data_IF_464052682658
#
_entry.id   IF_464052682658
#
_cell.length_a   1.000
_cell.length_b   1.000
_cell.length_c   1.000
_cell.angle_alpha   90.00
_cell.angle_beta   90.00
_cell.angle_gamma   90.00
#
_symmetry.space_group_name_H-M   'P 1'
#
loop_
_entity.id
_entity.type
_entity.pdbx_description
1 polymer ?
#
# COMPACT_ATOMS: atom_id res chain seq x y z
N UNK A 1 4.67 -15.55 -16.62
CA UNK A 1 4.32 -15.18 -17.44
C UNK A 1 4.89 -13.95 -17.89
N UNK A 2 5.35 -13.43 -18.67
CA UNK A 2 6.36 -11.93 -19.10
C UNK A 2 5.25 -10.59 -18.97
N UNK A 3 5.57 -10.11 -17.88
CA UNK A 3 4.34 -8.79 -18.05
C UNK A 3 5.10 -7.71 -19.15
N UNK A 4 4.37 -7.40 -19.83
CA UNK A 4 4.81 -6.45 -20.74
C UNK A 4 4.50 -4.63 -20.16
N UNK A 5 4.65 -4.38 -18.90
CA UNK A 5 3.91 -3.60 -17.96
C UNK A 5 3.85 -3.58 -16.37
N UNK A 6 4.92 -3.07 -15.98
CA UNK A 6 4.82 -2.90 -14.36
C UNK A 6 3.67 -1.89 -13.92
N UNK A 7 2.96 -2.17 -13.83
CA UNK A 7 1.91 -1.00 -13.11
C UNK A 7 2.41 -0.63 -11.49
N UNK A 8 1.79 0.59 -11.14
CA UNK A 8 2.30 1.11 -9.96
C UNK A 8 1.46 -0.15 -8.72
N UNK A 9 0.59 -0.17 -9.64
CA UNK A 9 -0.58 -1.31 -8.42
C UNK A 9 0.33 -2.53 -7.75
N UNK A 10 1.01 -2.66 -9.08
CA UNK A 10 1.45 -4.27 -8.70
C UNK A 10 2.86 -3.47 -7.26
N UNK A 11 2.95 -2.84 -7.23
CA UNK A 11 3.91 -2.65 -6.13
C UNK A 11 3.52 -2.07 -4.78
N UNK A 12 2.88 -1.16 -5.23
CA UNK A 12 1.89 -0.25 -3.84
C UNK A 12 0.64 -0.60 -3.64
N UNK A 13 0.48 -1.56 -3.44
CA UNK A 13 -0.78 -2.22 -2.77
C UNK A 13 -0.28 -3.28 -1.89
N UNK A 14 -1.92 -3.98 -1.10
CA UNK A 14 -1.44 -4.84 -0.04
C UNK A 14 -1.31 -5.91 -1.13
N UNK A 15 -1.43 -6.23 -2.56
CA UNK A 15 -0.88 -7.78 -3.22
C UNK A 15 0.45 -7.02 -3.66
N UNK A 16 0.70 -5.64 -3.70
CA UNK A 16 2.11 -5.65 -4.28
C UNK A 16 3.04 -5.92 -2.87
N UNK A 17 2.70 -5.57 -1.76
CA UNK A 17 4.02 -6.26 -0.56
C UNK A 17 4.08 -7.68 -0.69
N UNK A 18 3.04 -8.89 -0.95
CA UNK A 18 3.32 -10.32 -1.68
C UNK A 18 4.03 -10.28 -2.63
N UNK A 19 3.77 -8.95 -3.69
CA UNK A 19 4.81 -9.37 -4.82
C UNK A 19 6.74 -9.05 -4.90
N UNK A 20 6.45 -8.17 -3.30
CA UNK A 20 8.06 -7.82 -2.95
C UNK A 20 8.85 -8.46 -1.98
N UNK A 21 7.21 -8.91 -1.27
CA UNK A 21 8.37 -10.58 -0.06
C UNK A 21 8.68 -11.48 -1.02
N UNK A 22 7.57 -12.18 -2.06
CA UNK A 22 8.09 -13.33 -2.63
C UNK A 22 9.29 -12.83 -3.38
N UNK A 23 9.81 -11.88 -4.25
CA UNK A 23 11.35 -11.48 -4.42
C UNK A 23 11.83 -11.39 -3.84
N UNK A 24 11.95 -10.69 -2.57
CA UNK A 24 12.81 -11.17 -1.54
C UNK A 24 13.41 -12.28 -1.15
N UNK A 25 12.19 -13.82 -1.08
CA UNK A 25 12.65 -14.94 -0.54
C UNK A 25 12.91 -15.82 -1.75
N UNK A 26 13.10 -14.99 -2.68
CA UNK A 26 14.01 -15.53 -4.26
C UNK A 26 14.72 -15.72 -3.99
N UNK A 27 16.12 -14.61 -2.93
CA UNK A 27 17.26 -14.13 -2.99
C UNK A 27 17.63 -15.70 -2.73
N UNK A 28 19.02 -15.85 -2.93
CA UNK A 28 19.98 -16.89 -2.06
C UNK A 28 20.26 -16.69 -0.71
N UNK A 29 19.83 -15.65 -0.70
CA UNK A 29 20.85 -15.36 1.44
C UNK A 29 18.81 -15.90 2.38
N UNK A 30 17.91 -15.95 1.17
CA UNK A 30 16.46 -16.29 1.94
C UNK A 30 16.37 -18.37 1.69
N UNK A 31 17.47 -18.95 1.33
CA UNK A 31 17.31 -20.54 1.20
C UNK A 31 16.96 -20.85 2.53
N UNK A 32 15.91 -21.65 2.46
CA UNK A 32 15.26 -22.54 3.26
C UNK A 32 14.40 -21.47 4.62
N UNK A 33 14.40 -20.46 3.73
CA UNK A 33 13.16 -19.86 5.08
C UNK A 33 11.58 -20.31 4.97
N UNK A 34 11.14 -20.47 5.91
CA UNK A 34 10.00 -20.93 6.07
C UNK A 34 8.62 -20.79 5.00
N UNK A 35 8.43 -19.23 4.83
CA UNK A 35 8.06 -19.18 3.79
C UNK A 35 8.25 -18.75 2.42
N UNK A 36 9.54 -19.60 2.01
CA UNK A 36 9.82 -19.72 0.61
C UNK A 36 8.92 -20.23 -0.50
N UNK A 37 8.18 -21.75 0.18
CA UNK A 37 7.63 -22.39 -0.91
C UNK A 37 6.50 -22.16 -0.97
N UNK A 38 5.87 -21.38 -0.08
CA UNK A 38 4.47 -20.45 0.26
C UNK A 38 4.41 -19.45 -1.03
N UNK A 39 5.61 -18.69 -0.60
CA UNK A 39 5.81 -17.73 -1.91
C UNK A 39 5.99 -17.75 -3.12
N UNK A 40 6.63 -19.12 -3.53
CA UNK A 40 6.40 -19.82 -4.88
C UNK A 40 5.08 -20.11 -4.98
N UNK A 41 4.71 -20.90 -4.55
CA UNK A 41 3.16 -21.21 -4.81
C UNK A 41 2.20 -19.99 -4.89
N UNK A 42 2.28 -19.17 -3.85
CA UNK A 42 1.58 -18.07 -3.93
C UNK A 42 1.19 -17.88 -5.41
N UNK A 43 0.36 -16.71 -6.23
CA UNK A 43 -0.34 -16.61 -7.08
C UNK A 43 -1.29 -15.60 -7.07
N UNK A 44 -1.09 -14.29 -7.27
CA UNK A 44 -2.47 -13.72 -7.29
C UNK A 44 -3.08 -13.80 -8.89
N UNK A 45 -4.44 -13.58 -8.34
CA UNK A 45 -5.53 -13.50 -9.54
C UNK A 45 -5.87 -15.35 -9.70
N UNK A 46 -5.13 -16.23 -9.42
CA UNK A 46 -5.61 -17.67 -9.63
C UNK A 46 -6.83 -17.93 -8.88
N UNK A 47 -8.41 -18.24 -9.36
CA UNK A 47 -9.45 -18.64 -8.68
C UNK A 47 -9.16 -20.03 -8.36
N UNK A 48 -7.89 -20.71 -8.33
CA UNK A 48 -7.72 -22.28 -7.67
C UNK A 48 -7.62 -21.81 -6.34
N UNK A 49 -8.52 -22.94 -5.37
CA UNK A 49 -8.94 -23.37 -3.98
C UNK A 49 -7.65 -23.20 -3.11
N UNK A 50 -6.39 -22.30 -3.18
CA UNK A 50 -5.53 -21.89 -2.30
C UNK A 50 -6.18 -20.41 -1.72
N UNK A 51 -7.06 -20.39 -1.40
CA UNK A 51 -7.96 -19.27 -1.10
C UNK A 51 -7.46 -18.70 0.12
N UNK A 52 -6.35 -19.28 1.20
CA UNK A 52 -5.87 -19.52 2.29
C UNK A 52 -4.42 -18.76 2.62
N UNK A 53 -3.99 -18.65 1.68
CA UNK A 53 -2.51 -18.16 1.58
C UNK A 53 -2.21 -16.61 1.23
N UNK A 54 -3.13 -15.71 2.79
CA UNK A 54 -2.52 -14.33 2.39
C UNK A 54 -0.85 -14.10 2.38
N UNK A 55 -0.17 -14.18 1.71
CA UNK A 55 1.32 -13.51 1.67
C UNK A 55 1.59 -12.80 2.36
N UNK A 56 1.30 -11.73 1.76
CA UNK A 56 0.93 -10.14 2.63
C UNK A 56 0.73 -10.05 3.81
N UNK A 57 -0.07 -10.64 4.10
CA UNK A 57 -0.01 -10.75 5.45
C UNK A 57 0.59 -11.24 6.16
N UNK A 58 1.20 -12.63 6.13
CA UNK A 58 1.97 -13.36 6.36
C UNK A 58 3.68 -13.01 6.80
N UNK A 59 3.75 -11.79 5.48
CA UNK A 59 4.90 -11.32 5.53
C UNK A 59 4.88 -10.01 6.52
N UNK A 60 3.53 -9.19 6.03
CA UNK A 60 3.62 -8.24 7.48
C UNK A 60 3.94 -8.58 8.82
N UNK A 61 2.90 -9.60 9.15
CA UNK A 61 3.33 -10.45 10.45
C UNK A 61 5.11 -11.13 10.86
N UNK A 62 5.41 -11.57 9.67
CA UNK A 62 6.63 -12.31 10.66
C UNK A 62 7.50 -10.85 10.32
N UNK A 63 7.50 -10.07 9.82
CA UNK A 63 8.46 -8.89 9.44
C UNK A 63 8.50 -8.30 11.09
N UNK A 64 7.02 -8.01 11.82
CA UNK A 64 7.06 -7.23 12.89
C UNK A 64 7.30 -8.16 13.95
N UNK A 65 7.20 -9.55 13.72
CA UNK A 65 7.73 -10.73 14.65
C UNK A 65 9.32 -10.37 14.65
N UNK A 66 10.30 -9.90 13.86
CA UNK A 66 11.77 -9.88 13.72
C UNK A 66 12.39 -10.64 12.54
N UNK A 67 11.51 -10.78 11.95
CA UNK A 67 12.24 -11.44 10.68
C UNK A 67 12.74 -10.89 9.59
N UNK A 68 13.91 -10.38 9.70
CA UNK A 68 14.86 -9.58 9.05
C UNK A 68 14.86 -9.53 7.46
N UNK A 69 14.66 -10.46 6.64
CA UNK A 69 14.37 -11.08 5.45
C UNK A 69 12.67 -10.31 4.99
N UNK A 70 11.96 -10.59 5.72
CA UNK A 70 10.50 -9.49 5.78
C UNK A 70 10.47 -8.32 6.22
N UNK A 71 11.24 -8.14 7.15
CA UNK A 71 11.31 -6.67 7.18
C UNK A 71 12.02 -5.60 6.21
N UNK A 72 13.01 -6.21 5.28
CA UNK A 72 13.66 -5.69 4.30
C UNK A 72 12.25 -5.26 3.04
N UNK A 73 11.97 -6.72 3.07
CA UNK A 73 10.59 -6.43 1.75
C UNK A 73 9.80 -5.33 2.69
N UNK A 74 9.35 -5.00 3.52
CA UNK A 74 8.40 -4.50 3.91
C UNK A 74 8.59 -2.98 3.60
N UNK A 75 10.32 -2.93 4.25
CA UNK A 75 10.74 -1.45 4.13
C UNK A 75 10.98 -1.25 2.71
N UNK A 76 11.47 -1.91 1.62
CA UNK A 76 11.31 -1.63 0.42
C UNK A 76 9.97 -1.10 -0.37
N UNK A 77 9.02 -2.12 0.41
CA UNK A 77 7.37 -1.84 -0.05
C UNK A 77 7.04 -0.05 0.31
N UNK A 78 7.37 -0.15 1.90
CA UNK A 78 6.80 1.12 2.13
C UNK A 78 7.54 2.36 1.76
N UNK A 79 8.61 1.90 1.67
CA UNK A 79 9.85 3.80 0.68
C UNK A 79 9.13 3.22 -0.85
N UNK A 80 8.47 2.03 -1.63
CA UNK A 80 7.85 2.77 -2.96
C UNK A 80 6.82 3.20 -2.31
N UNK A 81 5.73 2.86 -1.87
CA UNK A 81 4.75 3.47 -1.23
C UNK A 81 4.91 5.16 -0.95
N UNK A 82 5.45 5.51 -0.23
CA UNK A 82 6.03 6.43 0.44
C UNK A 82 6.54 7.93 -1.13
N UNK A 83 7.03 6.87 -1.69
CA UNK A 83 7.69 7.64 -3.09
C UNK A 83 6.42 8.26 -3.89
N UNK A 84 5.47 7.56 -4.30
CA UNK A 84 4.65 7.29 -5.01
C UNK A 84 3.32 8.24 -4.61
N UNK A 85 3.38 8.21 -3.45
CA UNK A 85 2.08 9.16 -2.56
C UNK A 85 2.92 10.58 -2.32
N UNK A 86 4.01 10.58 -2.37
CA UNK A 86 4.91 12.08 -2.50
C UNK A 86 4.47 12.75 -4.35
N UNK A 87 4.48 11.75 -5.53
CA UNK A 87 4.36 12.02 -6.87
C UNK A 87 3.09 12.49 -6.85
N UNK A 88 1.96 12.14 -6.37
CA UNK A 88 0.60 12.51 -6.63
C UNK A 88 0.45 13.50 -5.55
N UNK A 89 0.63 13.99 -4.71
CA UNK A 89 1.01 15.00 -3.55
C UNK A 89 1.15 16.16 -4.35
N UNK A 90 2.47 15.73 -5.42
CA UNK A 90 3.08 16.77 -6.16
C UNK A 90 2.21 17.35 -7.72
N UNK A 91 1.79 16.42 -8.25
CA UNK A 91 0.76 16.20 -9.09
C UNK A 91 -0.36 17.14 -9.03
N UNK A 92 -1.25 16.66 -7.75
CA UNK A 92 -2.37 17.90 -7.38
C UNK A 92 -2.40 18.79 -6.75
N UNK A 93 -0.58 19.24 -6.57
CA UNK A 93 -0.21 20.30 -5.08
C UNK A 93 -1.14 20.26 -4.01
N UNK A 94 -1.31 19.48 -3.82
CA UNK A 94 -2.61 19.61 -2.59
C UNK A 94 -2.38 20.13 -1.33
N UNK A 95 -2.49 21.23 -0.92
CA UNK A 95 -2.14 21.78 0.01
C UNK A 95 -3.43 21.54 1.67
N UNK A 96 -4.06 20.80 1.36
CA UNK A 96 -5.12 20.47 2.19
C UNK A 96 -4.45 18.68 2.73
N UNK A 97 -3.60 18.27 2.26
CA UNK A 97 -3.23 17.38 2.74
C UNK A 97 -3.41 16.23 1.61
N UNK A 98 -2.47 15.12 2.30
CA UNK A 98 -2.66 13.63 1.55
C UNK A 98 -3.59 12.90 2.12
N UNK A 99 -4.35 11.81 1.69
CA UNK A 99 -5.20 10.97 2.66
C UNK A 99 -4.89 9.69 1.78
N UNK A 100 -4.77 8.70 3.03
CA UNK A 100 -4.31 7.05 2.51
C UNK A 100 -5.41 6.21 2.94
N UNK A 101 -6.05 5.54 1.92
CA UNK A 101 -7.34 4.77 2.69
C UNK A 101 -6.97 4.03 2.08
N UNK A 102 -8.05 2.17 2.47
CA UNK A 102 -8.46 1.35 1.86
C UNK A 102 -7.81 0.51 2.95
N UNK A 103 -7.71 -0.91 2.96
CA UNK A 103 -7.37 -2.03 4.03
C UNK A 103 -6.25 -2.18 4.20
N UNK A 104 -5.05 -1.52 3.31
CA UNK A 104 -4.15 -1.13 3.37
C UNK A 104 -3.47 -0.73 4.17
N UNK A 105 -3.86 0.45 4.59
CA UNK A 105 -4.34 1.88 5.32
C UNK A 105 -4.32 1.23 6.60
N UNK A 106 -5.49 0.67 7.00
CA UNK A 106 -5.39 0.74 8.18
C UNK A 106 -4.39 -0.68 9.21
N UNK A 107 -4.04 -1.68 8.28
CA UNK A 107 -3.60 -2.55 8.47
C UNK A 107 -2.05 -2.51 8.59
N UNK A 108 -1.50 -1.47 7.91
CA UNK A 108 0.09 -0.81 8.06
C UNK A 108 0.10 0.78 8.60
N UNK A 109 -0.65 0.89 9.22
CA UNK A 109 -0.57 2.14 9.70
C UNK A 109 0.98 2.47 10.71
N UNK A 110 1.31 1.69 11.48
CA UNK A 110 2.50 1.50 11.89
C UNK A 110 3.73 2.15 10.86
N UNK A 111 3.70 0.94 9.78
CA UNK A 111 4.16 1.28 8.42
C UNK A 111 4.73 2.68 7.95
N UNK A 112 3.16 3.09 7.88
CA UNK A 112 3.01 4.74 7.31
C UNK A 112 3.44 5.98 8.03
N UNK A 113 3.16 5.43 9.42
CA UNK A 113 4.14 6.49 10.36
C UNK A 113 5.80 6.52 10.52
N UNK A 114 6.39 5.40 10.07
CA UNK A 114 7.57 4.79 9.64
C UNK A 114 8.54 5.98 9.09
N UNK A 115 9.82 6.34 9.11
CA UNK A 115 10.95 7.05 8.79
C UNK A 115 11.23 6.55 7.26
N UNK A 116 10.88 4.85 6.59
CA UNK A 116 10.65 4.86 5.92
C UNK A 116 10.03 5.08 4.58
N UNK A 117 8.96 5.26 5.23
CA UNK A 117 7.67 5.89 4.36
C UNK A 117 7.75 7.06 4.35
N UNK A 118 8.00 8.00 5.33
CA UNK A 118 7.61 9.60 5.83
C UNK A 118 8.84 10.06 4.69
N UNK A 119 10.43 9.44 4.63
CA UNK A 119 11.21 10.27 4.13
C UNK A 119 11.12 9.89 2.84
N UNK A 120 10.74 8.33 2.07
CA UNK A 120 10.70 8.22 0.37
C UNK A 120 9.66 9.23 0.28
N UNK A 121 8.71 9.60 1.10
CA UNK A 121 7.45 10.99 0.81
C UNK A 121 7.98 11.89 0.18
N UNK A 122 8.99 12.62 1.31
CA UNK A 122 9.63 13.38 1.43
C UNK A 122 10.73 13.81 0.22
N UNK A 123 11.57 12.94 -0.27
CA UNK A 123 12.80 12.81 -1.21
C UNK A 123 11.82 12.94 -2.29
N UNK A 124 11.96 14.43 -2.61
CA UNK A 124 11.48 15.01 -3.94
C UNK A 124 12.58 16.01 -4.11
N UNK A 125 13.79 16.60 -3.71
CA UNK A 125 14.07 17.46 -4.02
C UNK A 125 13.74 18.65 -3.58
N UNK A 126 14.19 19.55 -4.87
CA UNK A 126 13.58 21.29 -4.02
C UNK A 126 11.97 21.10 -3.27
N UNK A 127 11.63 20.48 -3.96
CA UNK A 127 10.32 20.01 -3.01
C UNK A 127 9.54 19.48 -1.62
N UNK A 128 10.74 19.11 -1.14
CA UNK A 128 10.79 18.36 0.14
C UNK A 128 10.22 19.45 1.10
N UNK A 129 11.18 21.06 1.10
CA UNK A 129 9.90 21.59 1.94
C UNK A 129 8.29 21.59 1.97
N UNK A 130 7.75 22.06 0.81
CA UNK A 130 6.56 21.90 0.72
C UNK A 130 6.07 20.61 0.84
N UNK A 131 6.75 19.22 1.02
CA UNK A 131 5.93 18.16 1.60
C UNK A 131 5.84 18.08 3.01
N UNK A 132 6.93 18.47 3.40
CA UNK A 132 7.37 18.56 4.91
C UNK A 132 6.61 18.92 5.51
N UNK A 133 6.03 19.80 4.97
CA UNK A 133 4.47 21.01 5.93
C UNK A 133 3.27 20.10 5.37
N UNK A 134 3.16 19.26 4.37
CA UNK A 134 1.75 18.79 3.69
C UNK A 134 1.88 17.83 5.03
N UNK A 135 0.32 17.76 5.28
CA UNK A 135 -0.51 16.33 6.63
C UNK A 135 -0.56 15.21 5.67
N UNK A 136 -0.04 14.07 5.79
CA UNK A 136 -0.49 13.12 5.96
C UNK A 136 -1.08 11.94 6.71
N UNK A 137 -2.32 11.68 5.95
CA UNK A 137 -3.54 11.35 7.07
C UNK A 137 -4.19 9.80 6.69
N UNK A 138 -4.25 8.63 7.30
CA UNK A 138 -4.44 7.62 7.25
C UNK A 138 -5.95 7.23 7.79
N UNK A 139 -6.70 7.20 6.71
CA UNK A 139 -8.24 6.52 6.83
C UNK A 139 -8.15 5.14 7.14
N UNK A 140 -8.87 5.08 8.71
CA UNK A 140 -8.48 3.61 9.41
C UNK A 140 -9.90 3.05 9.28
N UNK A 141 -11.00 3.40 8.76
CA UNK A 141 -12.57 3.11 9.25
C UNK A 141 -12.65 2.68 8.09
N UNK A 142 -12.78 1.08 8.05
CA UNK A 142 -13.05 -0.09 7.01
C UNK A 142 -14.43 0.81 6.22
N UNK A 143 -15.76 1.26 7.35
CA UNK A 143 -17.05 1.29 6.33
C UNK A 143 -16.73 2.90 5.66
N UNK A 144 -15.43 3.70 5.49
CA UNK A 144 -15.48 4.90 5.40
C UNK A 144 -15.75 4.85 3.93
N UNK A 145 -15.52 4.25 2.90
CA UNK A 145 -15.63 3.84 1.07
C UNK A 145 -17.16 3.84 1.19
N UNK A 146 -18.01 3.17 1.67
CA UNK A 146 -19.61 2.75 1.57
C UNK A 146 -20.13 4.47 2.41
N UNK A 147 -20.10 5.02 3.65
CA UNK A 147 -20.53 5.81 3.69
C UNK A 147 -20.29 6.63 3.12
N UNK A 148 -19.23 7.27 2.37
CA UNK A 148 -18.78 8.42 1.66
C UNK A 148 -19.73 8.09 0.22
N UNK A 149 -19.63 6.82 -0.12
CA UNK A 149 -20.85 6.70 -1.74
C UNK A 149 -22.37 6.94 -1.12
N UNK A 150 -22.59 6.53 0.18
CA UNK A 150 -24.23 6.72 0.34
C UNK A 150 -24.23 8.68 0.74
N UNK A 151 -23.40 9.06 1.43
CA UNK A 151 -23.38 10.53 1.21
C UNK A 151 -23.43 11.17 0.39
N UNK A 152 -22.65 10.77 -1.20
CA UNK A 152 -22.70 10.96 -2.23
C UNK A 152 -24.16 11.08 -2.79
N UNK A 153 -24.49 9.84 -3.06
CA UNK A 153 -25.80 9.10 -3.36
C UNK A 153 -26.78 10.18 -3.27
N UNK A 154 -27.04 10.42 -1.38
CA UNK A 154 -27.85 11.19 -1.02
C UNK A 154 -27.77 12.89 -1.53
N UNK A 155 -26.41 13.58 -1.56
CA UNK A 155 -26.33 14.87 -1.57
C UNK A 155 -27.29 15.26 -3.74
N UNK A 156 -26.82 13.89 -4.44
CA UNK A 156 -27.03 14.11 -6.09
C UNK A 156 -28.58 13.64 -5.93
N UNK A 157 -29.01 13.02 -5.10
CA UNK A 157 -31.16 13.22 -4.81
C UNK A 157 -31.42 14.50 -4.56
N UNK A 158 -30.63 15.25 -3.62
CA UNK A 158 -31.15 16.23 -3.23
C UNK A 158 -31.10 17.11 -4.21
N UNK A 159 -29.89 17.59 -4.81
CA UNK A 159 -29.94 18.24 -5.85
C UNK A 159 -30.55 17.73 -7.33
N UNK A 160 -31.07 17.03 -7.78
CA UNK A 160 -31.63 16.12 -8.83
C UNK A 160 -33.46 16.54 -8.30
N UNK A 161 -33.55 16.80 -7.12
CA UNK A 161 -35.35 17.00 -7.00
C UNK A 161 -35.15 18.36 -7.09
N UNK A 162 -34.47 19.34 -7.54
CA UNK A 162 -34.98 20.69 -8.01
C UNK A 162 -34.64 21.44 -9.52
N UNK A 163 -35.19 20.17 -10.23
CA UNK A 163 -35.85 20.21 -11.29
C UNK A 163 -37.02 19.97 -12.46
N UNK A 164 -37.75 20.04 -11.42
CA UNK A 164 -39.14 20.49 -11.57
C UNK A 164 -39.71 21.73 -11.30
#
# INVERSE_FOLDING_TARGET
MQLERLSLERVVSGTGLGHVARWRLQHSDADGHPLRDLADAWRHGANDHCDHLDLPALASQAASEGDSILQEALQLWLAAYGSAAGDLALQELCVGGLWVGGGTAAKQLPGLRSSTFLEAFRNKGRFRPFLEQLPVMAVIDPEVGLFSAACRARMLAEQGGTLT
#
